data_IF_935654455862
#
_entry.id   IF_935654455862
#
_cell.length_a   1.000
_cell.length_b   1.000
_cell.length_c   1.000
_cell.angle_alpha   90.00
_cell.angle_beta   90.00
_cell.angle_gamma   90.00
#
_symmetry.space_group_name_H-M   'P 1'
#
loop_
_entity.id
_entity.type
_entity.pdbx_description
1 polymer ?
2 non-polymer ?
3 non-polymer ?
4 water ?
#
# COMPACT_ATOMS: atom_id res chain seq x y z
N UNK A 4 -10.51 31.27 -17.73
CA UNK A 4 -10.47 31.53 -16.26
C UNK A 4 -9.58 30.54 -15.52
N UNK A 5 -8.48 31.04 -14.96
CA UNK A 5 -7.52 30.17 -14.29
C UNK A 5 -8.07 29.69 -12.95
N UNK A 6 -7.85 28.42 -12.64
CA UNK A 6 -8.20 27.90 -11.30
C UNK A 6 -7.24 28.44 -10.24
N UNK A 7 -7.66 28.43 -8.97
CA UNK A 7 -6.77 28.85 -7.88
C UNK A 7 -5.51 28.02 -7.90
N UNK A 8 -4.36 28.64 -7.67
CA UNK A 8 -3.07 27.96 -7.71
C UNK A 8 -2.27 28.18 -6.43
N UNK A 9 -1.71 27.10 -5.87
CA UNK A 9 -1.03 27.22 -4.60
C UNK A 9 0.30 28.00 -4.75
N UNK A 10 0.73 28.65 -3.67
CA UNK A 10 2.01 29.38 -3.67
C UNK A 10 3.21 28.48 -3.97
N UNK A 11 4.35 29.11 -4.29
CA UNK A 11 5.58 28.39 -4.59
C UNK A 11 5.61 27.85 -6.00
N UNK A 12 6.36 26.78 -6.20
CA UNK A 12 6.41 26.13 -7.51
C UNK A 12 7.15 26.96 -8.54
N UNK A 13 8.18 27.65 -8.08
CA UNK A 13 8.96 28.51 -8.95
C UNK A 13 10.17 27.79 -9.53
N UNK A 14 10.34 26.53 -9.13
CA UNK A 14 11.43 25.66 -9.63
C UNK A 14 11.20 25.32 -11.11
N UNK A 15 12.21 24.70 -11.73
CA UNK A 15 12.14 24.37 -13.16
C UNK A 15 10.91 23.58 -13.56
N UNK A 16 10.51 22.61 -12.76
CA UNK A 16 9.29 21.86 -13.11
C UNK A 16 8.07 22.23 -12.27
N UNK A 17 8.01 23.49 -11.89
CA UNK A 17 6.93 24.04 -11.07
C UNK A 17 6.92 23.48 -9.67
N UNK A 18 5.83 22.81 -9.28
CA UNK A 18 5.78 22.21 -7.95
C UNK A 18 6.36 20.78 -7.90
N UNK A 19 6.88 20.28 -9.02
CA UNK A 19 7.33 18.88 -9.06
C UNK A 19 8.42 18.61 -8.03
N UNK A 20 9.37 19.53 -7.89
CA UNK A 20 10.48 19.33 -6.96
C UNK A 20 9.99 19.24 -5.52
N UNK A 21 9.00 20.06 -5.18
CA UNK A 21 8.45 20.00 -3.83
C UNK A 21 7.62 18.71 -3.68
N UNK A 22 6.95 18.31 -4.74
CA UNK A 22 6.18 17.04 -4.72
C UNK A 22 7.10 15.84 -4.54
N UNK A 23 8.35 15.97 -4.98
CA UNK A 23 9.36 14.93 -4.81
C UNK A 23 10.07 14.95 -3.44
N UNK A 24 9.81 15.97 -2.61
CA UNK A 24 10.47 16.04 -1.31
C UNK A 24 9.48 16.08 -0.15
N UNK A 25 8.35 16.75 -0.35
CA UNK A 25 7.35 16.85 0.71
C UNK A 25 5.96 16.96 0.11
N UNK A 26 5.50 15.87 -0.53
CA UNK A 26 4.21 15.94 -1.21
C UNK A 26 3.04 16.22 -0.26
N UNK A 27 3.10 15.71 0.97
CA UNK A 27 2.01 15.93 1.90
C UNK A 27 1.92 17.40 2.31
N UNK A 28 3.06 18.02 2.63
CA UNK A 28 3.12 19.46 2.90
C UNK A 28 2.60 20.30 1.73
N UNK A 29 2.98 19.95 0.50
CA UNK A 29 2.41 20.62 -0.69
C UNK A 29 0.88 20.51 -0.76
N UNK A 30 0.37 19.29 -0.61
CA UNK A 30 -1.07 19.09 -0.68
C UNK A 30 -1.83 19.81 0.47
N UNK A 31 -1.27 19.81 1.67
CA UNK A 31 -1.88 20.51 2.80
C UNK A 31 -1.90 22.01 2.55
N UNK A 32 -0.84 22.52 1.91
CA UNK A 32 -0.84 23.95 1.56
C UNK A 32 -1.89 24.33 0.52
N UNK A 33 -2.13 23.44 -0.45
CA UNK A 33 -3.20 23.64 -1.41
C UNK A 33 -4.52 23.83 -0.68
N UNK A 34 -4.77 22.95 0.29
CA UNK A 34 -6.04 23.04 1.03
C UNK A 34 -6.06 24.25 1.94
N UNK A 35 -4.97 24.48 2.64
CA UNK A 35 -4.89 25.64 3.58
C UNK A 35 -5.10 26.97 2.84
N UNK A 36 -4.49 27.14 1.67
CA UNK A 36 -4.58 28.43 0.98
C UNK A 36 -5.85 28.59 0.15
N UNK A 37 -6.34 27.49 -0.42
CA UNK A 37 -7.33 27.58 -1.49
C UNK A 37 -8.65 26.92 -1.16
N UNK A 38 -8.64 26.00 -0.19
CA UNK A 38 -9.86 25.25 0.14
C UNK A 38 -10.06 23.92 -0.58
N UNK A 39 -11.31 23.60 -0.89
CA UNK A 39 -11.68 22.27 -1.41
C UNK A 39 -11.21 22.00 -2.85
N UNK A 40 -10.92 23.05 -3.60
CA UNK A 40 -10.48 22.89 -4.98
C UNK A 40 -9.28 23.79 -5.18
N UNK A 41 -8.11 23.22 -5.48
CA UNK A 41 -6.94 24.08 -5.71
C UNK A 41 -5.99 23.36 -6.64
N UNK A 42 -5.01 24.05 -7.21
CA UNK A 42 -4.15 23.36 -8.17
C UNK A 42 -2.67 23.53 -7.83
N UNK A 43 -1.88 22.60 -8.36
CA UNK A 43 -0.43 22.72 -8.37
C UNK A 43 0.05 22.23 -9.72
N UNK A 44 1.30 22.51 -10.03
CA UNK A 44 1.83 22.24 -11.37
C UNK A 44 2.90 21.16 -11.29
N UNK A 45 2.72 20.07 -12.04
CA UNK A 45 3.72 19.02 -12.10
C UNK A 45 4.31 19.07 -13.51
N UNK A 46 5.47 19.70 -13.66
CA UNK A 46 6.05 19.86 -14.99
C UNK A 46 4.99 20.47 -15.93
N UNK A 47 4.69 19.83 -17.05
CA UNK A 47 3.72 20.43 -17.99
C UNK A 47 2.25 20.20 -17.64
N UNK A 48 1.98 19.61 -16.48
CA UNK A 48 0.60 19.22 -16.14
C UNK A 48 0.07 19.95 -14.92
N UNK A 49 -1.14 20.49 -15.03
CA UNK A 49 -1.85 21.03 -13.88
C UNK A 49 -2.54 19.86 -13.16
N UNK A 50 -2.47 19.84 -11.84
CA UNK A 50 -3.22 18.87 -11.04
C UNK A 50 -4.28 19.65 -10.28
N UNK A 51 -5.55 19.26 -10.46
CA UNK A 51 -6.65 19.85 -9.72
C UNK A 51 -6.87 18.97 -8.47
N UNK A 52 -6.42 19.45 -7.32
CA UNK A 52 -6.49 18.67 -6.08
C UNK A 52 -7.80 18.97 -5.34
N UNK A 53 -8.59 17.91 -5.18
CA UNK A 53 -9.90 18.01 -4.51
C UNK A 53 -9.73 17.54 -3.07
N UNK A 54 -10.45 18.18 -2.14
CA UNK A 54 -10.44 17.74 -0.73
C UNK A 54 -11.74 18.14 -0.05
N UNK A 55 -12.05 17.44 1.05
CA UNK A 55 -13.34 17.66 1.71
C UNK A 55 -14.44 16.77 1.18
N UNK A 56 -15.51 16.62 1.96
CA UNK A 56 -16.56 15.66 1.62
C UNK A 56 -17.25 15.93 0.28
N UNK A 57 -17.59 17.19 0.02
CA UNK A 57 -18.32 17.52 -1.21
C UNK A 57 -17.49 17.23 -2.46
N UNK A 58 -16.26 17.75 -2.51
CA UNK A 58 -15.42 17.53 -3.67
C UNK A 58 -14.94 16.07 -3.81
N UNK A 59 -14.66 15.42 -2.68
CA UNK A 59 -14.33 14.00 -2.71
C UNK A 59 -15.49 13.15 -3.23
N UNK A 60 -16.71 13.50 -2.86
CA UNK A 60 -17.88 12.76 -3.37
C UNK A 60 -17.93 12.82 -4.89
N UNK A 61 -17.68 14.00 -5.46
CA UNK A 61 -17.60 14.10 -6.92
C UNK A 61 -16.53 13.15 -7.48
N UNK A 62 -15.34 13.23 -6.88
CA UNK A 62 -14.19 12.44 -7.34
C UNK A 62 -14.52 10.94 -7.32
N UNK A 63 -15.06 10.47 -6.20
CA UNK A 63 -15.20 9.01 -6.01
C UNK A 63 -16.42 8.40 -6.66
N UNK A 64 -17.42 9.22 -6.94
CA UNK A 64 -18.60 8.73 -7.59
C UNK A 64 -18.46 8.78 -9.11
N UNK A 65 -17.38 9.40 -9.61
CA UNK A 65 -17.19 9.48 -11.06
C UNK A 65 -16.77 8.11 -11.62
N UNK A 66 -17.45 7.65 -12.66
CA UNK A 66 -16.98 6.47 -13.40
C UNK A 66 -15.90 6.81 -14.42
N UNK A 67 -15.31 5.77 -15.02
CA UNK A 67 -14.16 5.94 -15.92
C UNK A 67 -14.53 6.73 -17.18
N UNK A 68 -15.81 6.81 -17.47
CA UNK A 68 -16.30 7.70 -18.56
C UNK A 68 -16.12 9.19 -18.28
N UNK A 69 -16.14 9.58 -16.99
CA UNK A 69 -15.94 10.98 -16.58
C UNK A 69 -14.52 11.27 -16.12
N UNK A 70 -14.05 10.48 -15.16
CA UNK A 70 -12.67 10.59 -14.66
C UNK A 70 -11.97 9.25 -14.86
N UNK A 71 -10.95 9.25 -15.72
CA UNK A 71 -10.35 7.99 -16.17
C UNK A 71 -9.11 7.68 -15.34
N UNK A 72 -9.18 6.60 -14.60
CA UNK A 72 -8.08 6.26 -13.72
C UNK A 72 -6.86 5.74 -14.46
N UNK A 73 -7.07 4.79 -15.37
CA UNK A 73 -5.96 4.14 -16.06
C UNK A 73 -5.04 5.10 -16.84
N UNK A 74 -5.60 6.07 -17.52
CA UNK A 74 -4.74 6.97 -18.27
C UNK A 74 -3.92 7.92 -17.40
N UNK A 75 -4.14 7.89 -16.08
CA UNK A 75 -3.43 8.76 -15.17
C UNK A 75 -2.15 8.15 -14.69
N UNK A 76 -1.91 6.90 -15.10
CA UNK A 76 -0.75 6.16 -14.66
C UNK A 76 0.09 5.58 -15.80
N UNK A 77 0.36 6.39 -16.84
CA UNK A 77 1.22 5.88 -17.94
C UNK A 77 2.65 5.50 -17.51
N UNK A 78 3.14 6.08 -16.42
CA UNK A 78 4.47 5.70 -15.89
C UNK A 78 4.59 4.28 -15.29
N UNK A 79 3.48 3.57 -15.17
CA UNK A 79 3.57 2.18 -14.69
C UNK A 79 3.95 1.22 -15.81
N UNK A 80 3.96 1.72 -17.05
CA UNK A 80 4.25 0.87 -18.20
C UNK A 80 5.65 0.21 -18.14
N UNK A 81 6.69 0.96 -17.76
CA UNK A 81 8.01 0.32 -17.67
C UNK A 81 8.15 -0.68 -16.53
N UNK A 82 7.25 -0.59 -15.55
CA UNK A 82 7.26 -1.54 -14.44
C UNK A 82 6.52 -2.83 -14.83
N UNK A 83 5.28 -2.72 -15.29
CA UNK A 83 4.55 -3.90 -15.73
C UNK A 83 5.10 -4.47 -17.05
N UNK A 84 5.52 -3.60 -17.97
CA UNK A 84 6.01 -4.06 -19.26
C UNK A 84 4.92 -4.22 -20.31
N UNK A 101 -6.96 -9.88 -10.47
CA UNK A 101 -6.71 -10.51 -9.17
C UNK A 101 -7.91 -11.33 -8.71
N UNK A 102 -9.10 -10.88 -9.09
CA UNK A 102 -10.35 -11.35 -8.48
C UNK A 102 -10.37 -12.82 -8.06
N UNK A 103 -9.90 -13.72 -8.93
CA UNK A 103 -9.86 -15.16 -8.60
C UNK A 103 -9.45 -15.38 -7.13
N UNK A 104 -8.31 -14.81 -6.78
CA UNK A 104 -7.71 -15.09 -5.47
C UNK A 104 -8.41 -14.34 -4.34
N UNK A 105 -9.21 -13.33 -4.70
CA UNK A 105 -9.85 -12.51 -3.68
C UNK A 105 -11.27 -12.97 -3.39
N UNK A 106 -11.68 -14.11 -3.95
CA UNK A 106 -13.00 -14.63 -3.60
C UNK A 106 -13.06 -14.99 -2.13
N UNK A 107 -14.20 -14.73 -1.50
CA UNK A 107 -14.39 -14.96 -0.08
C UNK A 107 -14.10 -16.40 0.29
N UNK A 108 -14.46 -17.33 -0.58
CA UNK A 108 -14.27 -18.77 -0.31
C UNK A 108 -12.78 -19.15 -0.23
N UNK A 109 -11.92 -18.30 -0.77
CA UNK A 109 -10.50 -18.59 -0.75
C UNK A 109 -9.81 -17.99 0.45
N UNK A 110 -10.53 -17.12 1.16
CA UNK A 110 -9.92 -16.34 2.24
C UNK A 110 -9.40 -17.23 3.34
N UNK A 111 -10.16 -18.25 3.70
CA UNK A 111 -9.76 -19.12 4.78
C UNK A 111 -8.43 -19.75 4.44
N UNK A 112 -8.30 -20.25 3.22
CA UNK A 112 -7.00 -20.82 2.81
C UNK A 112 -5.85 -19.79 2.81
N UNK A 113 -6.15 -18.58 2.35
CA UNK A 113 -5.15 -17.51 2.39
C UNK A 113 -4.70 -17.18 3.81
N UNK A 114 -5.62 -17.14 4.77
CA UNK A 114 -5.24 -16.86 6.14
C UNK A 114 -4.26 -17.93 6.60
N UNK A 115 -4.55 -19.20 6.27
CA UNK A 115 -3.65 -20.26 6.69
C UNK A 115 -2.27 -20.11 6.00
N UNK A 116 -2.29 -19.73 4.72
CA UNK A 116 -1.07 -19.46 3.98
C UNK A 116 -0.24 -18.35 4.62
N UNK A 117 -0.92 -17.25 4.98
CA UNK A 117 -0.23 -16.16 5.57
C UNK A 117 0.35 -16.54 6.95
N UNK A 118 -0.40 -17.29 7.76
CA UNK A 118 0.12 -17.73 9.03
C UNK A 118 1.42 -18.51 8.78
N UNK A 119 1.38 -19.41 7.82
CA UNK A 119 2.55 -20.23 7.47
C UNK A 119 3.76 -19.36 7.07
N UNK A 120 3.52 -18.31 6.30
CA UNK A 120 4.61 -17.50 5.82
C UNK A 120 5.21 -16.72 6.95
N UNK A 121 4.38 -16.26 7.88
CA UNK A 121 4.93 -15.53 9.03
C UNK A 121 5.80 -16.45 9.88
N UNK A 122 5.30 -17.64 10.17
CA UNK A 122 6.06 -18.56 11.00
C UNK A 122 7.40 -18.89 10.32
N UNK A 123 7.38 -19.02 9.01
CA UNK A 123 8.62 -19.24 8.26
C UNK A 123 9.59 -18.08 8.43
N UNK A 124 9.07 -16.84 8.40
CA UNK A 124 9.96 -15.66 8.50
C UNK A 124 10.57 -15.47 9.89
N UNK A 125 9.91 -15.99 10.94
CA UNK A 125 10.39 -15.75 12.30
C UNK A 125 11.04 -17.02 12.84
N UNK A 126 11.13 -18.04 12.00
CA UNK A 126 11.64 -19.34 12.46
C UNK A 126 13.06 -19.26 13.05
N UNK A 127 13.87 -18.32 12.57
CA UNK A 127 15.24 -18.16 13.10
C UNK A 127 15.45 -17.02 14.10
N UNK A 128 14.36 -16.44 14.61
CA UNK A 128 14.47 -15.32 15.52
C UNK A 128 15.07 -15.70 16.86
N UNK A 129 14.80 -16.92 17.34
CA UNK A 129 15.25 -17.29 18.69
C UNK A 129 14.67 -16.46 19.83
N UNK A 130 15.36 -16.41 20.96
CA UNK A 130 14.85 -15.76 22.16
C UNK A 130 14.69 -14.24 22.03
N UNK A 131 15.63 -13.59 21.36
CA UNK A 131 15.61 -12.15 21.29
C UNK A 131 16.52 -11.64 20.17
N UNK A 132 16.27 -10.42 19.71
CA UNK A 132 17.06 -9.90 18.61
C UNK A 132 16.51 -8.58 18.13
N UNK A 133 16.96 -8.16 16.96
CA UNK A 133 16.61 -6.85 16.40
C UNK A 133 16.30 -7.03 14.90
N UNK A 134 15.24 -6.39 14.41
CA UNK A 134 14.92 -6.46 12.99
C UNK A 134 14.78 -5.05 12.44
N UNK A 135 14.82 -4.91 11.13
CA UNK A 135 14.48 -3.60 10.49
C UNK A 135 13.10 -3.80 9.89
N UNK A 136 12.15 -2.93 10.23
CA UNK A 136 10.77 -3.17 9.78
C UNK A 136 10.60 -3.19 8.28
N UNK A 137 11.28 -2.31 7.53
CA UNK A 137 11.12 -2.36 6.08
C UNK A 137 11.65 -3.69 5.52
N UNK A 138 12.86 -4.08 5.93
CA UNK A 138 13.46 -5.30 5.42
C UNK A 138 12.54 -6.49 5.76
N UNK A 139 12.06 -6.51 6.99
CA UNK A 139 11.20 -7.63 7.43
C UNK A 139 9.86 -7.66 6.72
N UNK A 140 9.10 -6.57 6.77
CA UNK A 140 7.75 -6.60 6.18
C UNK A 140 7.76 -6.59 4.65
N UNK A 141 8.76 -5.91 4.06
CA UNK A 141 8.83 -5.96 2.62
C UNK A 141 9.05 -7.38 2.16
N UNK A 142 9.93 -8.11 2.84
CA UNK A 142 10.19 -9.49 2.38
C UNK A 142 8.99 -10.44 2.65
N UNK A 143 8.44 -10.31 3.85
CA UNK A 143 7.31 -11.13 4.26
C UNK A 143 6.17 -10.98 3.28
N UNK A 144 5.87 -9.73 2.88
CA UNK A 144 4.72 -9.52 2.03
C UNK A 144 4.97 -9.95 0.56
N UNK A 145 6.23 -10.10 0.16
CA UNK A 145 6.49 -10.78 -1.10
C UNK A 145 6.06 -12.24 -1.02
N UNK A 146 6.36 -12.87 0.11
CA UNK A 146 6.00 -14.26 0.30
C UNK A 146 4.49 -14.49 0.46
N UNK A 147 3.82 -13.62 1.20
CA UNK A 147 2.39 -13.80 1.37
C UNK A 147 1.68 -13.55 0.01
N UNK A 148 2.06 -12.47 -0.66
CA UNK A 148 1.48 -12.11 -1.96
C UNK A 148 1.70 -13.22 -3.02
N UNK A 149 2.94 -13.68 -3.17
CA UNK A 149 3.17 -14.66 -4.21
C UNK A 149 2.45 -15.99 -3.90
N UNK A 150 2.44 -16.37 -2.63
CA UNK A 150 1.86 -17.65 -2.25
C UNK A 150 0.35 -17.63 -2.42
N UNK A 151 -0.26 -16.51 -2.01
CA UNK A 151 -1.69 -16.40 -2.10
C UNK A 151 -2.18 -16.20 -3.52
N UNK A 152 -1.51 -15.34 -4.28
CA UNK A 152 -1.97 -14.96 -5.62
C UNK A 152 -1.47 -15.83 -6.78
N UNK A 153 -0.25 -16.33 -6.67
CA UNK A 153 0.28 -17.22 -7.71
C UNK A 153 0.28 -18.69 -7.29
N UNK A 154 0.72 -18.96 -6.08
CA UNK A 154 0.69 -20.32 -5.59
C UNK A 154 1.87 -20.63 -4.70
N UNK A 155 1.64 -21.56 -3.78
CA UNK A 155 2.66 -21.96 -2.84
C UNK A 155 3.86 -22.56 -3.54
N UNK A 156 3.62 -23.29 -4.62
CA UNK A 156 4.69 -23.95 -5.36
C UNK A 156 5.65 -22.89 -5.88
N UNK A 157 5.06 -21.86 -6.51
CA UNK A 157 5.84 -20.70 -7.00
C UNK A 157 6.56 -19.98 -5.86
N UNK A 158 5.83 -19.61 -4.80
CA UNK A 158 6.52 -18.99 -3.68
C UNK A 158 7.71 -19.79 -3.18
N UNK A 159 7.61 -21.11 -3.19
CA UNK A 159 8.65 -21.89 -2.58
C UNK A 159 9.94 -21.85 -3.41
N UNK A 160 9.82 -21.35 -4.62
CA UNK A 160 10.97 -21.24 -5.50
C UNK A 160 11.55 -19.84 -5.47
N UNK A 161 10.90 -18.97 -4.70
CA UNK A 161 11.40 -17.62 -4.46
C UNK A 161 12.25 -17.51 -3.18
N UNK A 162 13.20 -16.59 -3.19
CA UNK A 162 13.96 -16.27 -2.00
C UNK A 162 14.15 -14.75 -1.88
N UNK A 163 15.12 -14.34 -1.06
CA UNK A 163 15.32 -12.92 -0.77
C UNK A 163 15.66 -12.10 -2.00
N UNK A 164 16.28 -12.72 -3.01
CA UNK A 164 16.61 -11.99 -4.26
C UNK A 164 15.38 -11.37 -4.90
N UNK A 165 14.28 -12.12 -4.94
CA UNK A 165 13.07 -11.65 -5.58
C UNK A 165 12.56 -10.37 -4.89
N UNK A 166 12.58 -10.38 -3.56
CA UNK A 166 12.13 -9.23 -2.77
C UNK A 166 13.00 -8.01 -3.00
N UNK A 167 14.31 -8.21 -3.06
CA UNK A 167 15.23 -7.10 -3.27
C UNK A 167 15.00 -6.48 -4.65
N UNK A 168 14.80 -7.32 -5.65
CA UNK A 168 14.53 -6.81 -7.00
C UNK A 168 13.16 -6.11 -7.08
N UNK A 169 12.15 -6.71 -6.47
CA UNK A 169 10.82 -6.11 -6.49
C UNK A 169 10.84 -4.71 -5.87
N UNK A 170 11.61 -4.54 -4.80
CA UNK A 170 11.75 -3.26 -4.13
C UNK A 170 12.39 -2.22 -5.07
N UNK A 171 13.41 -2.62 -5.82
CA UNK A 171 14.01 -1.67 -6.76
C UNK A 171 13.03 -1.25 -7.84
N UNK A 172 12.15 -2.16 -8.21
CA UNK A 172 11.11 -1.91 -9.16
C UNK A 172 10.18 -0.80 -8.63
N UNK A 173 9.73 -0.98 -7.38
CA UNK A 173 8.91 0.04 -6.67
C UNK A 173 9.60 1.37 -6.51
N UNK A 174 10.91 1.34 -6.37
CA UNK A 174 11.66 2.60 -6.24
C UNK A 174 11.80 3.33 -7.58
N UNK A 175 11.29 2.72 -8.66
CA UNK A 175 11.35 3.32 -10.01
C UNK A 175 10.19 4.25 -10.34
N UNK A 176 9.65 4.89 -9.30
CA UNK A 176 8.45 5.71 -9.45
C UNK A 176 8.69 7.17 -8.99
N UNK A 177 9.90 7.68 -9.22
CA UNK A 177 10.17 9.11 -9.00
C UNK A 177 9.17 9.93 -9.82
N UNK A 178 8.61 11.00 -9.23
CA UNK A 178 7.64 11.86 -9.91
C UNK A 178 8.17 12.49 -11.20
N UNK A 179 9.49 12.45 -11.41
CA UNK A 179 10.07 12.88 -12.72
C UNK A 179 9.49 12.06 -13.89
N UNK A 180 8.85 10.92 -13.60
CA UNK A 180 8.09 10.17 -14.61
C UNK A 180 7.02 11.04 -15.27
N UNK A 181 6.53 12.08 -14.58
CA UNK A 181 5.60 13.02 -15.20
C UNK A 181 6.24 13.87 -16.28
N UNK A 182 7.57 13.98 -16.23
CA UNK A 182 8.31 14.57 -17.33
C UNK A 182 8.45 13.48 -18.41
N UNK A 183 9.03 12.35 -18.04
CA UNK A 183 9.27 11.24 -18.97
C UNK A 183 9.68 10.04 -18.13
N UNK A 184 8.93 8.92 -18.24
CA UNK A 184 9.29 7.70 -17.52
C UNK A 184 10.60 7.06 -18.02
N UNK A 185 11.16 7.58 -19.12
CA UNK A 185 12.42 7.01 -19.62
C UNK A 185 13.68 7.88 -19.52
N UNK A 186 13.67 8.90 -18.66
CA UNK A 186 14.87 9.74 -18.44
C UNK A 186 16.06 8.93 -17.97
N UNK A 187 17.29 9.36 -18.33
CA UNK A 187 18.53 8.77 -17.85
C UNK A 187 18.88 9.15 -16.40
N UNK A 188 18.03 8.77 -15.46
CA UNK A 188 18.36 8.97 -14.07
C UNK A 188 18.56 7.61 -13.42
N UNK A 189 19.34 7.59 -12.34
CA UNK A 189 19.80 6.34 -11.80
C UNK A 189 18.65 5.44 -11.34
N UNK A 190 17.60 6.04 -10.77
CA UNK A 190 16.51 5.22 -10.24
C UNK A 190 15.72 4.55 -11.34
N UNK A 191 15.67 5.16 -12.52
CA UNK A 191 15.00 4.56 -13.67
C UNK A 191 15.88 3.47 -14.29
N UNK A 192 17.19 3.70 -14.33
CA UNK A 192 18.15 2.67 -14.75
C UNK A 192 17.99 1.44 -13.88
N UNK A 193 17.96 1.68 -12.56
CA UNK A 193 17.84 0.59 -11.59
C UNK A 193 16.50 -0.12 -11.65
N UNK A 194 15.44 0.63 -11.96
CA UNK A 194 14.13 0.04 -12.23
C UNK A 194 14.20 -0.96 -13.38
N UNK A 195 14.82 -0.54 -14.49
CA UNK A 195 14.82 -1.36 -15.69
C UNK A 195 15.69 -2.58 -15.47
N UNK A 196 16.82 -2.39 -14.80
CA UNK A 196 17.71 -3.51 -14.45
C UNK A 196 17.03 -4.48 -13.51
N UNK A 197 16.34 -3.96 -12.49
CA UNK A 197 15.58 -4.84 -11.56
C UNK A 197 14.53 -5.67 -12.32
N UNK A 198 13.79 -5.06 -13.25
CA UNK A 198 12.80 -5.79 -14.02
C UNK A 198 13.49 -6.91 -14.80
N UNK A 199 14.61 -6.57 -15.44
CA UNK A 199 15.43 -7.60 -16.10
C UNK A 199 15.82 -8.75 -15.16
N UNK A 200 16.19 -8.41 -13.92
CA UNK A 200 16.58 -9.42 -12.95
C UNK A 200 15.38 -10.31 -12.62
N UNK A 201 14.19 -9.73 -12.52
CA UNK A 201 13.04 -10.56 -12.21
C UNK A 201 12.72 -11.52 -13.35
N UNK A 202 12.81 -11.04 -14.60
CA UNK A 202 12.53 -11.91 -15.76
C UNK A 202 13.50 -13.11 -15.72
N UNK A 203 14.75 -12.84 -15.39
CA UNK A 203 15.75 -13.89 -15.27
C UNK A 203 15.41 -14.91 -14.17
N UNK A 204 15.01 -14.42 -12.99
CA UNK A 204 14.58 -15.33 -11.94
C UNK A 204 13.44 -16.24 -12.38
N UNK A 205 12.46 -15.65 -13.05
CA UNK A 205 11.32 -16.38 -13.60
C UNK A 205 11.76 -17.37 -14.69
N UNK A 206 12.66 -16.95 -15.57
CA UNK A 206 13.17 -17.88 -16.59
C UNK A 206 13.83 -19.09 -15.96
N UNK A 207 14.59 -18.88 -14.87
CA UNK A 207 15.31 -19.98 -14.20
C UNK A 207 14.25 -20.90 -13.59
N UNK A 208 13.18 -20.33 -13.06
CA UNK A 208 12.14 -21.20 -12.51
C UNK A 208 11.48 -22.06 -13.58
N UNK A 209 11.12 -21.45 -14.70
CA UNK A 209 10.53 -22.21 -15.81
C UNK A 209 11.49 -23.32 -16.23
N UNK A 210 12.76 -22.98 -16.34
CA UNK A 210 13.74 -23.97 -16.81
C UNK A 210 13.83 -25.15 -15.84
N UNK A 211 13.88 -24.85 -14.55
CA UNK A 211 13.88 -25.92 -13.55
C UNK A 211 12.65 -26.80 -13.67
N UNK A 212 11.51 -26.21 -14.00
CA UNK A 212 10.30 -27.01 -14.08
C UNK A 212 10.28 -27.95 -15.29
N UNK A 213 11.00 -27.59 -16.35
CA UNK A 213 11.15 -28.48 -17.50
C UNK A 213 11.89 -29.73 -17.08
N UNK A 214 13.00 -29.54 -16.39
CA UNK A 214 13.91 -30.62 -16.08
C UNK A 214 13.41 -31.48 -14.95
N UNK A 215 12.54 -30.92 -14.11
CA UNK A 215 12.13 -31.65 -12.91
C UNK A 215 10.66 -31.52 -12.50
N UNK A 216 9.74 -32.01 -13.35
CA UNK A 216 8.32 -31.95 -13.03
C UNK A 216 7.99 -32.77 -11.77
N UNK A 223 -0.21 -28.23 -9.56
CA UNK A 223 -0.01 -27.25 -10.62
C UNK A 223 -0.46 -25.87 -10.15
N UNK A 224 0.16 -24.85 -10.73
CA UNK A 224 -0.16 -23.49 -10.34
C UNK A 224 -0.38 -22.62 -11.55
N UNK A 225 -0.47 -21.33 -11.30
CA UNK A 225 -0.71 -20.40 -12.35
C UNK A 225 0.43 -20.43 -13.38
N UNK A 226 1.65 -20.57 -12.90
CA UNK A 226 2.80 -20.62 -13.82
C UNK A 226 2.70 -21.83 -14.78
N UNK A 227 2.27 -22.98 -14.27
CA UNK A 227 2.01 -24.15 -15.13
C UNK A 227 0.93 -23.93 -16.20
N UNK A 228 -0.20 -23.34 -15.84
CA UNK A 228 -1.21 -22.98 -16.82
C UNK A 228 -0.60 -22.14 -17.93
N UNK A 229 0.13 -21.10 -17.53
CA UNK A 229 0.70 -20.17 -18.49
C UNK A 229 1.74 -20.83 -19.39
N UNK A 230 2.60 -21.65 -18.81
CA UNK A 230 3.61 -22.39 -19.58
C UNK A 230 2.97 -23.29 -20.64
N UNK A 231 1.83 -23.89 -20.31
CA UNK A 231 1.17 -24.83 -21.21
C UNK A 231 0.53 -24.18 -22.44
N UNK A 232 0.28 -22.88 -22.36
CA UNK A 232 -0.39 -22.19 -23.46
C UNK A 232 0.50 -22.20 -24.71
N UNK A 233 -0.12 -22.40 -25.88
CA UNK A 233 0.63 -22.44 -27.13
C UNK A 233 0.07 -21.47 -28.16
N UNK A 234 0.75 -21.34 -29.30
CA UNK A 234 0.30 -20.41 -30.33
C UNK A 234 0.90 -20.76 -31.69
N UNK A 238 4.64 -24.27 -30.26
CA UNK A 238 5.42 -23.12 -29.82
C UNK A 238 4.77 -22.46 -28.62
N UNK A 239 5.50 -22.38 -27.48
CA UNK A 239 4.92 -21.75 -26.27
C UNK A 239 4.42 -20.34 -26.57
N UNK A 240 3.20 -20.03 -26.14
CA UNK A 240 2.62 -18.72 -26.40
C UNK A 240 3.31 -17.64 -25.61
N UNK A 241 3.68 -17.93 -24.37
CA UNK A 241 4.25 -16.92 -23.46
C UNK A 241 5.75 -16.98 -23.12
N UNK A 242 6.44 -15.86 -23.28
CA UNK A 242 7.83 -15.74 -22.88
C UNK A 242 7.97 -15.49 -21.36
N UNK A 243 9.19 -15.67 -20.82
CA UNK A 243 9.47 -15.33 -19.42
C UNK A 243 9.17 -13.84 -19.20
N UNK A 244 9.53 -12.99 -20.15
CA UNK A 244 9.23 -11.57 -19.99
C UNK A 244 7.72 -11.33 -19.82
N UNK A 245 6.89 -11.94 -20.68
CA UNK A 245 5.43 -11.74 -20.58
C UNK A 245 4.87 -12.29 -19.28
N UNK A 246 5.35 -13.46 -18.87
CA UNK A 246 4.89 -14.04 -17.63
C UNK A 246 5.29 -13.19 -16.41
N UNK A 247 6.54 -12.73 -16.40
CA UNK A 247 7.02 -11.91 -15.32
C UNK A 247 6.17 -10.65 -15.21
N UNK A 248 5.85 -10.03 -16.34
CA UNK A 248 4.96 -8.86 -16.33
C UNK A 248 3.62 -9.13 -15.70
N UNK A 249 3.04 -10.27 -16.07
CA UNK A 249 1.77 -10.65 -15.47
C UNK A 249 1.92 -10.77 -13.95
N UNK A 250 2.95 -11.46 -13.46
CA UNK A 250 3.12 -11.65 -12.04
C UNK A 250 3.44 -10.34 -11.31
N UNK A 251 4.26 -9.48 -11.92
CA UNK A 251 4.56 -8.19 -11.32
C UNK A 251 3.24 -7.40 -11.12
N UNK A 252 2.43 -7.33 -12.16
CA UNK A 252 1.14 -6.64 -12.09
C UNK A 252 0.17 -7.26 -11.09
N UNK A 253 0.14 -8.59 -10.98
CA UNK A 253 -0.70 -9.23 -9.96
C UNK A 253 -0.29 -8.83 -8.53
N UNK A 254 1.00 -8.69 -8.25
CA UNK A 254 1.49 -8.48 -6.88
C UNK A 254 1.58 -6.99 -6.51
N UNK A 255 1.47 -6.10 -7.50
CA UNK A 255 1.92 -4.73 -7.20
C UNK A 255 1.04 -3.98 -6.20
N UNK A 256 -0.26 -3.99 -6.45
CA UNK A 256 -1.20 -3.19 -5.68
C UNK A 256 -1.10 -3.54 -4.21
N UNK A 257 -1.00 -4.83 -3.93
CA UNK A 257 -1.01 -5.29 -2.55
C UNK A 257 0.31 -5.34 -1.87
N UNK A 258 1.42 -5.14 -2.58
CA UNK A 258 2.68 -5.34 -1.89
C UNK A 258 3.14 -4.19 -0.99
N UNK A 259 3.40 -3.03 -1.58
CA UNK A 259 3.96 -1.98 -0.74
C UNK A 259 2.93 -1.45 0.23
N UNK A 260 1.67 -1.54 -0.17
CA UNK A 260 0.57 -1.10 0.70
C UNK A 260 0.50 -1.98 1.96
N UNK A 261 0.43 -3.30 1.77
CA UNK A 261 0.41 -4.19 2.94
C UNK A 261 1.71 -4.15 3.77
N UNK A 262 2.85 -4.09 3.10
CA UNK A 262 4.13 -3.97 3.78
C UNK A 262 4.17 -2.74 4.69
N UNK A 263 3.86 -1.57 4.12
CA UNK A 263 3.86 -0.37 4.94
C UNK A 263 2.82 -0.32 6.05
N UNK A 264 1.65 -0.85 5.76
CA UNK A 264 0.57 -0.88 6.73
C UNK A 264 0.95 -1.80 7.90
N UNK A 265 1.61 -2.92 7.61
CA UNK A 265 2.08 -3.80 8.70
C UNK A 265 3.12 -3.09 9.56
N UNK A 266 4.07 -2.43 8.91
CA UNK A 266 5.09 -1.69 9.64
C UNK A 266 4.47 -0.64 10.56
N UNK A 267 3.56 0.17 9.99
CA UNK A 267 3.00 1.26 10.76
C UNK A 267 2.05 0.77 11.88
N UNK A 268 1.40 -0.38 11.67
CA UNK A 268 0.54 -0.96 12.73
C UNK A 268 1.42 -1.33 13.92
N UNK A 269 2.56 -1.95 13.61
CA UNK A 269 3.51 -2.28 14.69
C UNK A 269 4.13 -1.04 15.35
N UNK A 270 4.48 -0.05 14.54
CA UNK A 270 5.01 1.19 15.13
C UNK A 270 3.96 1.85 16.04
N UNK A 271 2.70 1.94 15.60
CA UNK A 271 1.70 2.59 16.44
C UNK A 271 1.39 1.79 17.69
N UNK A 272 1.46 0.46 17.63
CA UNK A 272 1.25 -0.32 18.85
C UNK A 272 2.39 -0.05 19.88
N UNK A 273 3.62 0.06 19.41
CA UNK A 273 4.76 0.29 20.30
C UNK A 273 4.73 1.70 20.86
N UNK A 274 4.19 2.64 20.09
CA UNK A 274 4.07 4.04 20.54
C UNK A 274 2.93 4.26 21.54
N UNK A 275 1.99 3.32 21.56
CA UNK A 275 0.80 3.42 22.37
C UNK A 275 0.60 2.13 23.14
N UNK A 276 1.37 1.99 24.23
CA UNK A 276 1.43 0.71 24.96
C UNK A 276 0.11 0.31 25.57
N UNK A 277 -0.77 1.29 25.83
CA UNK A 277 -2.12 0.95 26.30
C UNK A 277 -2.92 0.20 25.22
N UNK A 278 -2.84 0.66 23.98
CA UNK A 278 -3.49 -0.03 22.87
C UNK A 278 -2.86 -1.43 22.67
N UNK A 279 -1.54 -1.48 22.72
CA UNK A 279 -0.80 -2.74 22.56
C UNK A 279 -1.30 -3.76 23.63
N UNK A 280 -1.41 -3.33 24.87
CA UNK A 280 -1.80 -4.22 25.95
C UNK A 280 -3.21 -4.73 25.73
N UNK A 281 -4.08 -3.84 25.28
CA UNK A 281 -5.47 -4.20 25.00
C UNK A 281 -5.54 -5.23 23.86
N UNK A 282 -4.71 -5.07 22.84
CA UNK A 282 -4.69 -6.01 21.69
C UNK A 282 -4.20 -7.39 22.13
N UNK A 283 -3.14 -7.43 22.94
CA UNK A 283 -2.63 -8.71 23.45
C UNK A 283 -3.67 -9.42 24.28
N UNK A 284 -4.35 -8.69 25.16
CA UNK A 284 -5.35 -9.31 26.03
C UNK A 284 -6.44 -9.91 25.15
N UNK A 285 -6.85 -9.17 24.12
CA UNK A 285 -7.90 -9.60 23.24
C UNK A 285 -7.50 -10.85 22.43
N UNK A 286 -6.29 -10.84 21.89
CA UNK A 286 -5.80 -12.02 21.13
C UNK A 286 -5.77 -13.24 22.02
N UNK A 287 -5.26 -13.07 23.24
CA UNK A 287 -5.17 -14.23 24.14
C UNK A 287 -6.58 -14.77 24.45
N UNK A 288 -7.54 -13.89 24.71
CA UNK A 288 -8.91 -14.33 24.99
C UNK A 288 -9.53 -14.99 23.78
N UNK A 289 -9.37 -14.38 22.62
CA UNK A 289 -10.03 -14.89 21.43
C UNK A 289 -9.52 -16.28 21.05
N UNK A 290 -8.20 -16.44 21.05
CA UNK A 290 -7.61 -17.70 20.62
C UNK A 290 -7.80 -18.81 21.69
N UNK A 291 -8.35 -18.42 22.83
CA UNK A 291 -8.66 -19.40 23.87
C UNK A 291 -9.78 -20.35 23.52
N UNK A 292 -10.48 -20.08 22.42
CA UNK A 292 -11.45 -21.06 21.91
C UNK A 292 -10.80 -22.22 21.15
N UNK A 293 -9.48 -22.16 20.97
CA UNK A 293 -8.78 -23.26 20.30
C UNK A 293 -8.90 -23.28 18.79
N UNK A 294 -9.51 -22.26 18.19
CA UNK A 294 -9.64 -22.25 16.72
C UNK A 294 -8.39 -21.62 16.09
N UNK A 295 -8.16 -21.92 14.83
CA UNK A 295 -6.91 -21.48 14.18
C UNK A 295 -6.97 -20.01 13.78
N UNK A 296 -5.81 -19.48 13.38
CA UNK A 296 -5.76 -18.17 12.68
C UNK A 296 -6.66 -18.13 11.45
N UNK A 297 -6.76 -19.22 10.69
CA UNK A 297 -7.64 -19.25 9.52
C UNK A 297 -9.12 -19.03 9.85
N UNK A 298 -9.51 -19.34 11.09
CA UNK A 298 -10.84 -19.00 11.60
C UNK A 298 -10.87 -17.55 12.08
N UNK A 299 -9.96 -17.18 12.96
CA UNK A 299 -10.07 -15.88 13.62
C UNK A 299 -9.74 -14.69 12.74
N UNK A 300 -8.86 -14.90 11.75
CA UNK A 300 -8.49 -13.77 10.91
C UNK A 300 -9.61 -13.35 9.95
N UNK A 301 -10.69 -14.13 9.93
CA UNK A 301 -11.88 -13.87 9.11
C UNK A 301 -13.04 -13.35 9.96
N UNK A 302 -12.77 -13.10 11.23
CA UNK A 302 -13.81 -12.75 12.17
C UNK A 302 -13.35 -11.59 13.02
N UNK A 303 -14.26 -11.04 13.83
CA UNK A 303 -13.91 -9.79 14.53
C UNK A 303 -12.72 -9.95 15.48
N UNK A 304 -11.77 -9.01 15.42
CA UNK A 304 -10.72 -8.88 16.45
C UNK A 304 -10.72 -7.37 16.73
N UNK A 305 -11.69 -6.91 17.53
CA UNK A 305 -12.02 -5.50 17.51
C UNK A 305 -10.91 -4.53 17.85
N UNK A 306 -10.17 -4.76 18.94
CA UNK A 306 -9.15 -3.79 19.32
C UNK A 306 -8.09 -3.70 18.25
N UNK A 307 -7.67 -4.85 17.69
CA UNK A 307 -6.66 -4.84 16.61
C UNK A 307 -7.22 -4.16 15.37
N UNK A 308 -8.48 -4.41 15.06
CA UNK A 308 -9.06 -3.75 13.89
C UNK A 308 -9.14 -2.24 14.03
N UNK A 309 -9.42 -1.76 15.24
CA UNK A 309 -9.49 -0.31 15.45
C UNK A 309 -8.11 0.33 15.41
N UNK A 310 -7.11 -0.39 15.93
CA UNK A 310 -5.73 0.08 15.75
C UNK A 310 -5.38 0.16 14.25
N UNK A 311 -5.80 -0.85 13.46
CA UNK A 311 -5.50 -0.88 12.04
C UNK A 311 -6.22 0.28 11.34
N UNK A 312 -7.47 0.50 11.70
CA UNK A 312 -8.19 1.63 11.08
C UNK A 312 -7.47 2.95 11.36
N UNK A 313 -7.04 3.13 12.61
CA UNK A 313 -6.39 4.42 12.98
C UNK A 313 -5.03 4.56 12.29
N UNK A 314 -4.31 3.44 12.21
CA UNK A 314 -3.05 3.40 11.47
C UNK A 314 -3.22 3.80 10.00
N UNK A 315 -4.25 3.26 9.33
CA UNK A 315 -4.54 3.61 7.96
C UNK A 315 -4.94 5.09 7.83
N UNK A 316 -5.67 5.59 8.81
CA UNK A 316 -6.11 6.99 8.72
C UNK A 316 -4.87 7.90 8.78
N UNK A 317 -3.95 7.61 9.70
CA UNK A 317 -2.76 8.46 9.87
C UNK A 317 -1.68 8.22 8.82
N UNK A 318 -1.57 6.99 8.36
CA UNK A 318 -0.49 6.58 7.45
C UNK A 318 -1.04 5.87 6.19
N UNK A 319 -1.93 6.56 5.47
CA UNK A 319 -2.46 5.88 4.27
C UNK A 319 -1.32 5.62 3.25
N UNK A 320 -1.20 4.38 2.78
CA UNK A 320 -0.03 4.12 1.92
C UNK A 320 -0.15 4.81 0.57
N UNK A 321 -1.37 4.99 0.08
CA UNK A 321 -1.58 5.80 -1.14
C UNK A 321 -1.98 7.20 -0.69
N UNK A 322 -1.05 8.15 -0.86
CA UNK A 322 -1.29 9.51 -0.34
C UNK A 322 -1.98 10.42 -1.35
N UNK A 323 -1.97 10.04 -2.63
CA UNK A 323 -2.69 10.79 -3.67
C UNK A 323 -3.23 9.76 -4.66
N UNK A 324 -4.41 10.04 -5.23
CA UNK A 324 -5.12 9.20 -6.20
C UNK A 324 -5.39 10.08 -7.41
N UNK A 325 -5.03 9.59 -8.62
CA UNK A 325 -5.08 10.36 -9.87
C UNK A 325 -6.16 9.92 -10.85
N UNK A 326 -6.63 10.89 -11.65
CA UNK A 326 -7.54 10.62 -12.75
C UNK A 326 -7.22 11.61 -13.84
N UNK A 327 -7.61 11.27 -15.07
CA UNK A 327 -7.65 12.26 -16.17
C UNK A 327 -9.10 12.61 -16.51
N UNK A 328 -9.45 13.90 -16.48
CA UNK A 328 -10.80 14.30 -16.83
C UNK A 328 -11.09 13.96 -18.29
N UNK A 329 -12.23 13.34 -18.55
CA UNK A 329 -12.67 13.01 -19.91
C UNK A 329 -13.72 14.00 -20.43
N UNK A 330 -14.06 15.01 -19.64
CA UNK A 330 -15.16 15.91 -19.93
C UNK A 330 -15.07 17.19 -19.12
N UNK A 331 -16.06 18.07 -19.27
CA UNK A 331 -16.08 19.32 -18.52
C UNK A 331 -16.98 19.15 -17.31
N UNK A 332 -16.48 19.50 -16.13
CA UNK A 332 -17.24 19.42 -14.90
C UNK A 332 -17.08 20.70 -14.09
N UNK A 333 -18.01 20.96 -13.19
CA UNK A 333 -17.88 22.08 -12.28
C UNK A 333 -17.93 21.54 -10.86
N UNK A 334 -17.05 22.03 -10.01
CA UNK A 334 -17.04 21.63 -8.63
C UNK A 334 -16.88 22.87 -7.79
N UNK A 335 -17.97 23.22 -7.10
CA UNK A 335 -18.00 24.44 -6.30
C UNK A 335 -17.69 25.71 -7.09
N UNK A 336 -18.20 25.81 -8.31
CA UNK A 336 -17.97 27.01 -9.12
C UNK A 336 -16.76 26.89 -10.00
N UNK A 337 -15.87 25.95 -9.67
CA UNK A 337 -14.64 25.77 -10.43
C UNK A 337 -14.79 24.80 -11.58
N UNK A 338 -14.26 25.16 -12.75
CA UNK A 338 -14.43 24.32 -13.93
C UNK A 338 -13.23 23.42 -14.13
N UNK A 339 -13.49 22.12 -14.24
CA UNK A 339 -12.47 21.13 -14.63
C UNK A 339 -12.60 20.90 -16.13
N UNK A 340 -11.48 20.95 -16.86
CA UNK A 340 -11.57 20.72 -18.32
C UNK A 340 -11.03 19.38 -18.77
N UNK A 341 -11.53 18.93 -19.92
CA UNK A 341 -11.13 17.68 -20.52
C UNK A 341 -9.61 17.64 -20.55
N UNK A 342 -9.04 16.52 -20.13
CA UNK A 342 -7.61 16.34 -20.12
C UNK A 342 -6.91 16.79 -18.85
N UNK A 343 -7.65 17.46 -17.95
CA UNK A 343 -7.05 17.91 -16.69
C UNK A 343 -6.72 16.68 -15.83
N UNK A 344 -5.60 16.72 -15.13
CA UNK A 344 -5.35 15.73 -14.06
C UNK A 344 -6.13 16.16 -12.84
N UNK A 345 -6.85 15.23 -12.23
CA UNK A 345 -7.68 15.54 -11.06
C UNK A 345 -7.24 14.55 -9.98
N UNK A 346 -7.08 15.02 -8.75
CA UNK A 346 -6.55 14.17 -7.66
C UNK A 346 -7.39 14.33 -6.42
N UNK A 347 -7.37 13.28 -5.62
CA UNK A 347 -7.87 13.30 -4.25
C UNK A 347 -6.72 12.83 -3.38
N UNK A 348 -6.74 13.16 -2.08
CA UNK A 348 -5.65 12.82 -1.18
C UNK A 348 -6.13 12.18 0.11
N UNK A 349 -5.92 10.87 0.24
CA UNK A 349 -6.22 10.29 1.55
C UNK A 349 -5.34 10.92 2.67
N UNK A 350 -4.07 11.28 2.36
CA UNK A 350 -3.22 11.87 3.39
C UNK A 350 -3.86 13.10 4.02
N UNK A 351 -4.39 13.98 3.17
CA UNK A 351 -4.99 15.21 3.64
C UNK A 351 -6.42 15.01 4.16
N UNK A 352 -7.24 14.32 3.37
CA UNK A 352 -8.64 14.16 3.76
C UNK A 352 -8.81 13.43 5.09
N UNK A 353 -7.94 12.46 5.33
CA UNK A 353 -8.03 11.64 6.52
C UNK A 353 -7.74 12.43 7.80
N UNK A 354 -7.26 13.68 7.66
CA UNK A 354 -6.93 14.49 8.83
C UNK A 354 -7.72 15.79 8.88
N UNK A 355 -8.79 15.91 8.09
CA UNK A 355 -9.62 17.13 8.14
C UNK A 355 -10.18 17.30 9.56
N UNK A 356 -9.87 18.42 10.22
CA UNK A 356 -10.16 18.50 11.66
C UNK A 356 -11.63 18.62 12.01
N UNK A 357 -12.47 19.08 11.08
CA UNK A 357 -13.90 19.09 11.34
C UNK A 357 -14.51 17.67 11.38
N UNK A 358 -13.88 16.74 10.66
CA UNK A 358 -14.40 15.40 10.47
C UNK A 358 -13.83 14.42 11.47
N UNK A 359 -12.57 14.63 11.82
CA UNK A 359 -11.82 13.76 12.73
C UNK A 359 -11.25 14.57 13.89
N UNK A 360 -12.00 14.66 15.00
CA UNK A 360 -11.56 15.51 16.12
C UNK A 360 -10.14 15.10 16.55
N UNK A 361 -9.27 16.09 16.80
CA UNK A 361 -7.87 15.80 17.11
C UNK A 361 -7.26 14.88 16.03
N UNK A 362 -7.21 15.38 14.79
CA UNK A 362 -6.81 14.50 13.67
C UNK A 362 -5.38 13.99 13.68
N UNK A 363 -4.48 14.60 14.43
CA UNK A 363 -3.10 14.13 14.45
C UNK A 363 -2.86 13.11 15.53
N UNK A 364 -3.91 12.84 16.34
CA UNK A 364 -3.77 11.93 17.47
C UNK A 364 -4.21 10.52 17.11
N UNK A 365 -3.51 9.56 17.70
CA UNK A 365 -3.86 8.16 17.57
C UNK A 365 -4.94 7.79 18.57
N UNK A 366 -6.17 7.61 18.04
CA UNK A 366 -7.34 7.34 18.88
C UNK A 366 -8.18 6.23 18.26
N UNK A 367 -7.77 4.98 18.50
CA UNK A 367 -8.55 3.85 17.97
C UNK A 367 -10.02 3.84 18.45
N UNK A 368 -10.29 4.40 19.61
CA UNK A 368 -11.70 4.62 20.06
C UNK A 368 -12.64 5.35 19.09
N UNK A 369 -12.05 6.08 18.14
CA UNK A 369 -12.78 6.75 17.04
C UNK A 369 -13.70 5.80 16.27
N UNK A 370 -13.34 4.50 16.27
CA UNK A 370 -14.01 3.50 15.41
C UNK A 370 -14.90 2.59 16.22
N UNK A 371 -14.93 2.77 17.54
CA UNK A 371 -15.80 1.93 18.35
C UNK A 371 -17.25 2.23 18.02
N UNK A 372 -18.14 1.32 18.43
CA UNK A 372 -19.51 1.35 17.92
C UNK A 372 -20.25 2.66 18.19
N UNK A 373 -19.97 3.31 19.33
CA UNK A 373 -20.69 4.57 19.52
C UNK A 373 -20.25 5.74 18.63
N UNK A 374 -19.02 5.69 18.10
CA UNK A 374 -18.42 6.83 17.36
C UNK A 374 -18.32 6.59 15.83
N UNK A 375 -17.75 5.45 15.47
CA UNK A 375 -17.69 4.99 14.08
C UNK A 375 -17.29 6.06 13.05
N UNK A 376 -16.17 6.74 13.30
CA UNK A 376 -15.79 7.88 12.45
C UNK A 376 -15.46 7.48 11.01
N UNK A 377 -15.07 6.23 10.80
CA UNK A 377 -14.84 5.72 9.45
C UNK A 377 -16.15 5.71 8.70
N UNK A 378 -17.19 5.19 9.35
CA UNK A 378 -18.45 4.97 8.63
C UNK A 378 -19.21 6.27 8.43
N UNK A 379 -19.13 7.17 9.41
CA UNK A 379 -19.80 8.45 9.32
C UNK A 379 -19.19 9.36 8.26
N UNK A 380 -17.88 9.27 8.07
CA UNK A 380 -17.22 10.16 7.13
C UNK A 380 -16.98 9.42 5.80
N UNK A 381 -18.06 9.11 5.11
CA UNK A 381 -17.94 8.23 3.95
C UNK A 381 -17.04 8.76 2.85
N UNK A 382 -16.98 10.08 2.69
CA UNK A 382 -16.16 10.65 1.61
C UNK A 382 -14.80 11.20 2.03
N UNK A 383 -14.51 11.20 3.35
CA UNK A 383 -13.23 11.69 3.80
C UNK A 383 -12.38 10.68 4.59
N UNK A 384 -12.97 9.59 5.08
CA UNK A 384 -12.13 8.52 5.64
C UNK A 384 -11.84 7.60 4.45
N UNK A 385 -10.71 7.84 3.80
CA UNK A 385 -10.48 7.24 2.48
C UNK A 385 -9.13 6.49 2.29
N UNK A 386 -8.64 5.77 3.29
CA UNK A 386 -7.41 5.02 3.06
C UNK A 386 -7.58 3.94 1.99
N UNK A 387 -8.81 3.46 1.84
CA UNK A 387 -9.16 2.46 0.83
C UNK A 387 -10.00 3.04 -0.30
N UNK A 388 -9.98 4.36 -0.45
CA UNK A 388 -10.82 5.02 -1.43
C UNK A 388 -12.30 4.92 -1.08
N UNK A 389 -13.13 5.12 -2.07
CA UNK A 389 -14.55 5.21 -1.84
C UNK A 389 -15.27 5.13 -3.21
N UNK A 390 -16.59 4.93 -3.17
CA UNK A 390 -17.40 4.86 -4.39
C UNK A 390 -16.94 3.86 -5.44
N UNK A 391 -16.86 4.31 -6.69
CA UNK A 391 -16.68 3.38 -7.82
C UNK A 391 -15.39 2.54 -7.77
N UNK A 392 -14.28 3.13 -7.36
CA UNK A 392 -13.00 2.42 -7.38
C UNK A 392 -12.53 2.02 -5.97
N UNK A 393 -13.45 1.94 -5.00
CA UNK A 393 -13.05 1.47 -3.66
C UNK A 393 -12.27 0.16 -3.71
N UNK A 394 -11.27 0.05 -2.84
CA UNK A 394 -10.31 -1.05 -2.86
C UNK A 394 -10.96 -2.42 -2.80
N UNK A 395 -10.74 -3.20 -3.84
CA UNK A 395 -11.30 -4.52 -3.85
C UNK A 395 -10.40 -5.47 -3.04
N UNK A 396 -9.17 -5.05 -2.78
CA UNK A 396 -8.24 -5.85 -1.95
C UNK A 396 -8.40 -5.63 -0.45
N UNK A 397 -9.33 -4.76 -0.04
CA UNK A 397 -9.43 -4.34 1.36
C UNK A 397 -9.70 -5.51 2.34
N UNK A 398 -10.63 -6.35 2.00
CA UNK A 398 -10.93 -7.51 2.87
C UNK A 398 -9.69 -8.41 3.00
N UNK A 399 -9.02 -8.68 1.88
CA UNK A 399 -7.78 -9.46 1.93
C UNK A 399 -6.72 -8.76 2.78
N UNK A 400 -6.55 -7.46 2.57
CA UNK A 400 -5.53 -6.73 3.30
C UNK A 400 -5.79 -6.70 4.82
N UNK A 401 -7.06 -6.56 5.22
CA UNK A 401 -7.41 -6.53 6.64
C UNK A 401 -7.23 -7.93 7.23
N UNK A 402 -7.67 -8.97 6.51
CA UNK A 402 -7.42 -10.34 6.97
C UNK A 402 -5.93 -10.60 7.14
N UNK A 403 -5.14 -10.09 6.20
CA UNK A 403 -3.70 -10.35 6.22
C UNK A 403 -3.07 -9.69 7.45
N UNK A 404 -3.43 -8.44 7.76
CA UNK A 404 -2.96 -7.86 9.02
C UNK A 404 -3.38 -8.65 10.27
N UNK A 405 -4.65 -9.08 10.31
CA UNK A 405 -5.11 -9.87 11.45
C UNK A 405 -4.33 -11.16 11.57
N UNK A 406 -4.05 -11.82 10.45
CA UNK A 406 -3.28 -13.09 10.46
C UNK A 406 -1.84 -12.87 10.88
N UNK A 407 -1.19 -11.85 10.31
CA UNK A 407 0.18 -11.56 10.69
C UNK A 407 0.33 -11.28 12.19
N UNK A 408 -0.47 -10.35 12.74
CA UNK A 408 -0.28 -9.95 14.11
C UNK A 408 -0.81 -10.97 15.08
N UNK A 409 -1.79 -11.78 14.66
CA UNK A 409 -2.21 -12.93 15.48
C UNK A 409 -1.03 -13.85 15.74
N UNK A 410 -0.12 -13.97 14.77
CA UNK A 410 1.07 -14.76 15.00
C UNK A 410 2.12 -13.94 15.76
N UNK A 411 2.50 -12.80 15.20
CA UNK A 411 3.62 -12.07 15.81
C UNK A 411 3.41 -11.68 17.26
N UNK A 412 2.22 -11.17 17.60
CA UNK A 412 2.02 -10.59 18.92
C UNK A 412 1.80 -11.65 19.98
N UNK A 413 1.51 -12.88 19.56
CA UNK A 413 1.39 -13.96 20.54
C UNK A 413 2.70 -14.64 20.79
N UNK A 414 3.59 -14.58 19.81
CA UNK A 414 4.90 -15.25 19.94
C UNK A 414 5.96 -14.35 20.54
N UNK A 415 5.97 -13.06 20.16
CA UNK A 415 7.02 -12.10 20.54
C UNK A 415 6.49 -10.80 21.09
N UNK A 416 7.30 -10.15 21.91
CA UNK A 416 7.06 -8.80 22.41
C UNK A 416 8.03 -7.88 21.67
N UNK A 417 7.59 -6.68 21.34
CA UNK A 417 8.33 -5.75 20.47
C UNK A 417 8.55 -4.41 21.18
N UNK A 418 9.75 -3.84 21.00
CA UNK A 418 10.08 -2.51 21.53
C UNK A 418 10.84 -1.70 20.50
N UNK A 419 10.67 -0.39 20.51
CA UNK A 419 11.41 0.46 19.57
C UNK A 419 12.89 0.50 19.96
N UNK A 420 13.78 0.41 18.97
CA UNK A 420 15.24 0.49 19.20
C UNK A 420 15.76 1.87 18.80
N UNK A 421 14.86 2.72 18.34
CA UNK A 421 15.20 4.14 18.09
C UNK A 421 14.13 5.10 18.65
N UNK A 422 14.38 6.41 18.56
CA UNK A 422 13.38 7.29 19.16
C UNK A 422 12.04 7.16 18.45
N UNK A 423 10.95 7.17 19.22
CA UNK A 423 9.63 6.91 18.66
C UNK A 423 9.29 7.85 17.50
N UNK A 424 9.74 9.10 17.57
CA UNK A 424 9.44 10.07 16.52
C UNK A 424 10.30 9.91 15.27
N UNK A 425 11.28 9.02 15.31
CA UNK A 425 12.21 8.85 14.21
C UNK A 425 11.76 7.85 13.13
N UNK A 426 10.65 7.14 13.38
CA UNK A 426 10.08 6.31 12.36
C UNK A 426 9.29 7.24 11.47
N UNK A 427 9.54 7.13 10.17
CA UNK A 427 8.93 8.01 9.17
C UNK A 427 8.91 7.33 7.80
N UNK A 428 8.07 7.84 6.92
CA UNK A 428 8.04 7.38 5.54
C UNK A 428 9.03 8.18 4.73
N UNK A 429 9.50 7.53 3.66
CA UNK A 429 10.25 8.16 2.59
C UNK A 429 9.24 8.49 1.50
N UNK A 430 9.11 9.78 1.19
CA UNK A 430 8.18 10.24 0.16
C UNK A 430 8.84 10.69 -1.15
N UNK A 431 10.06 10.25 -1.39
CA UNK A 431 10.80 10.61 -2.60
C UNK A 431 10.31 9.96 -3.90
N UNK A 432 9.55 8.86 -3.76
CA UNK A 432 8.99 8.18 -4.92
C UNK A 432 7.48 8.16 -4.79
N UNK A 433 6.80 7.97 -5.90
CA UNK A 433 5.36 7.93 -5.88
C UNK A 433 4.85 6.75 -5.06
N UNK A 434 5.62 5.66 -5.06
CA UNK A 434 5.33 4.54 -4.14
C UNK A 434 5.96 4.84 -2.81
N UNK A 435 5.11 5.08 -1.79
CA UNK A 435 5.61 5.41 -0.48
C UNK A 435 6.19 4.16 0.17
N UNK A 436 7.33 4.34 0.82
CA UNK A 436 7.96 3.31 1.63
C UNK A 436 8.42 3.85 2.97
N UNK A 437 8.44 2.98 3.97
CA UNK A 437 9.02 3.29 5.23
C UNK A 437 10.49 3.63 4.99
N UNK A 438 10.95 4.69 5.64
CA UNK A 438 12.35 5.07 5.57
C UNK A 438 13.13 4.18 6.50
N UNK A 439 14.40 3.98 6.15
CA UNK A 439 15.30 3.25 7.03
C UNK A 439 16.27 4.24 7.68
N UNK A 440 16.73 3.94 8.90
CA UNK A 440 16.41 2.71 9.65
C UNK A 440 15.03 2.73 10.33
N UNK A 441 14.53 1.54 10.59
CA UNK A 441 13.33 1.36 11.38
C UNK A 441 13.59 0.14 12.30
N UNK A 442 14.54 0.28 13.22
CA UNK A 442 14.99 -0.82 14.08
C UNK A 442 14.04 -1.11 15.23
N UNK A 443 13.74 -2.40 15.41
CA UNK A 443 12.85 -2.84 16.47
C UNK A 443 13.43 -4.07 17.16
N UNK A 444 13.34 -4.09 18.48
CA UNK A 444 13.77 -5.24 19.29
C UNK A 444 12.62 -6.20 19.47
N UNK A 445 12.93 -7.49 19.52
CA UNK A 445 11.94 -8.47 19.90
C UNK A 445 12.47 -9.37 21.00
N UNK A 446 11.55 -9.98 21.72
CA UNK A 446 11.89 -10.99 22.73
C UNK A 446 10.72 -11.96 22.85
N UNK A 447 11.00 -13.24 22.94
CA UNK A 447 9.90 -14.20 23.10
C UNK A 447 9.01 -13.88 24.28
N UNK A 448 7.69 -13.98 24.11
CA UNK A 448 6.77 -13.85 25.23
C UNK A 448 6.82 -15.15 26.03
N UNK A 449 6.67 -15.02 27.35
CA UNK A 449 6.78 -16.16 28.28
C UNK A 449 5.73 -16.06 29.36
X LIG B 1 -8.43 0.57 -5.05
X LIG B 1 -5.69 1.39 -1.09
X LIG B 1 -4.52 -3.33 -0.92
X LIG B 1 -6.27 -3.82 -5.37
X LIG B 1 -7.79 1.17 -3.98
X LIG B 1 -7.91 2.58 -3.67
X LIG B 1 -7.15 2.84 -2.58
X LIG B 1 -6.54 1.57 -2.17
X LIG B 1 -6.94 4.19 -1.85
X LIG B 1 -8.74 3.56 -4.53
X LIG B 1 -7.85 4.00 -5.69
X LIG B 1 -8.40 5.15 -6.51
X LIG B 1 -9.54 5.59 -6.27
X LIG B 1 -7.64 5.63 -7.39
X LIG B 1 -5.23 0.17 -0.65
X LIG B 1 -4.54 -0.04 0.61
X LIG B 1 -4.24 -1.38 0.64
X LIG B 1 -4.67 -1.99 -0.60
X LIG B 1 -4.27 0.98 1.72
X LIG B 1 -3.54 -2.17 1.74
X LIG B 1 -3.59 -1.82 3.04
X LIG B 1 -4.90 -3.87 -2.10
X LIG B 1 -4.71 -5.26 -2.53
X LIG B 1 -5.20 -5.40 -3.75
X LIG B 1 -5.69 -4.10 -4.16
X LIG B 1 -4.10 -6.32 -1.62
X LIG B 1 -5.26 -6.65 -4.66
X LIG B 1 -5.10 -7.88 -4.14
X LIG B 1 -7.05 -2.75 -5.71
X LIG B 1 -7.79 -2.59 -6.94
X LIG B 1 -8.48 -1.24 -6.83
X LIG B 1 -8.09 -0.68 -5.54
X LIG B 1 -7.92 -3.58 -8.12
X LIG B 1 -9.38 -0.61 -7.90
X LIG B 1 -10.82 -0.97 -7.61
X LIG B 1 -11.63 -0.52 -8.80
X LIG B 1 -11.05 0.20 -9.69
X LIG B 1 -12.84 -0.89 -8.87
X LIG B 1 -6.95 0.59 -3.07
X LIG B 1 -5.25 -1.02 -1.36
X LIG B 1 -5.50 -3.18 -3.14
X LIG B 1 -7.24 -1.59 -4.94
X LIG B 1 -6.27 -1.33 -3.11
X LIG C 1 -0.49 0.15 -9.69
X LIG C 1 -1.06 1.21 -9.75
X LIG C 1 -2.14 1.30 -10.80
X LIG C 1 -1.71 1.68 -12.20
X LIG C 1 -2.92 1.78 -13.14
X LIG C 1 -4.21 1.23 -12.55
X LIG C 1 -5.36 1.48 -13.52
X LIG C 1 -4.54 1.85 -11.19
X LIG C 1 -3.31 2.17 -10.35
X LIG C 1 -0.77 2.22 -8.90
X LIG C 1 0.25 1.99 -7.88
X LIG C 1 0.85 3.31 -7.39
X LIG C 1 1.95 3.76 -8.34
X LIG C 1 2.83 5.19 -7.77
X LIG C 1 1.69 6.47 -8.21
X LIG C 1 -0.38 1.20 -6.74
X LIG C 1 0.29 0.51 -5.99
X LIG C 1 -1.72 1.31 -6.68
X LIG C 1 -2.64 0.69 -5.83
X LIG C 1 -2.33 -0.04 -4.69
X LIG C 1 -3.36 -0.63 -3.92
X LIG C 1 -4.64 -0.52 -4.32
X LIG C 1 -4.94 0.20 -5.41
X LIG C 1 -3.96 0.82 -6.19
#
# INVERSE_FOLDING_TARGET
>A
MSAVALPRVSGGHDEHGHLEEFRTDPIGLMQRVRDELGDVGTFQLAGKQVVLLSGSHANEFFFRAGDDDLDQAKAYPFMTPIFGEGVVFDASPERRKEMLHNAALRGEQMKGHAATIEDQVRRMIADWGEAGEIDLLDFFAELTIYTSSACLIGKKFRDQLDGRFAKLYHELERGTDPLAYVDPYLPIESFRRRDEARNGLVALVADIMNGRIANPPTDKSDRDMLDVLIAVKAETGTPRFSADEITGMFISMMFAGHHTSSGTASWTLIELMRHRDAYAAVIDELDELYGDGRSVSFHALRQIPQLENVLKETLRLHPPLIILMRVAKGEFEVQGHRIHEGDLVAASPAISNRIPEDFPDPHDFVPARYEQPRQEDLLNRWTWIPFGAGRHRCVGAAFAIMQIKAIFSVLLREYEFEMAQPPESYRNDHSKMVVQLAQPAAVRYRRRTGVHHHH
>B hetero
1 HEM CHA CHB CHC CHD C1A C2A C3A C4A CMA CAA CBA CGA O1A O2A C1B C2B C3B C4B CMB CAB CBB C1C C2C C3C C4C CMC CAC CBC C1D C2D C3D C4D CMD CAD CBD CGD O1D O2D NA NB NC ND FE
>C hetero
1 CM9 O1 C8 C9 C10 C11 C12 C13 C14 C15 N3 C7 C16 C17 S C18 C6 O2 N2 C5 C1 C2 N1 C3 C4
#
